data_IF_009661338288
#
_entry.id   IF_009661338288
#
_cell.length_a   1.000
_cell.length_b   1.000
_cell.length_c   1.000
_cell.angle_alpha   90.00
_cell.angle_beta   90.00
_cell.angle_gamma   90.00
#
_symmetry.space_group_name_H-M   'P 1'
#
loop_
_entity.id
_entity.type
_entity.pdbx_description
1 polymer ?
#
# COMPACT_ATOMS: atom_id res chain seq x y z
N UNK A 1 -13.33 5.09 -5.97
CA UNK A 1 -12.39 3.79 -5.88
C UNK A 1 -12.11 2.99 -5.22
N UNK A 2 -11.50 2.14 -5.31
CA UNK A 2 -11.28 1.46 -4.46
C UNK A 2 -9.91 1.16 -3.90
N UNK A 3 -9.59 1.65 -2.11
CA UNK A 3 -8.40 1.39 -1.85
C UNK A 3 -7.78 0.04 -0.38
N UNK A 4 -6.69 -0.49 -0.95
CA UNK A 4 -6.72 -1.73 0.21
C UNK A 4 -4.90 -1.19 0.39
N UNK A 5 -5.36 -1.92 1.94
CA UNK A 5 -4.17 -2.22 3.08
C UNK A 5 -3.06 -3.52 2.38
N UNK A 6 -2.03 -3.15 2.82
CA UNK A 6 -0.86 -3.99 2.29
C UNK A 6 0.46 -3.82 3.28
N UNK A 7 0.92 -5.54 3.56
CA UNK A 7 2.24 -5.17 3.81
C UNK A 7 1.71 -5.02 5.63
N UNK A 8 2.14 -6.33 6.08
CA UNK A 8 1.64 -6.36 7.45
C UNK A 8 3.32 -6.90 8.28
N UNK A 9 4.10 -6.24 7.41
CA UNK A 9 5.43 -7.21 7.83
C UNK A 9 5.91 -6.42 9.57
N UNK A 10 5.33 -5.14 9.64
CA UNK A 10 5.83 -4.76 11.23
C UNK A 10 4.37 -4.94 12.07
N UNK A 11 3.41 -5.45 11.96
CA UNK A 11 2.07 -5.76 12.94
C UNK A 11 2.70 -6.93 13.32
N UNK A 12 3.17 -6.94 14.80
CA UNK A 12 2.81 -8.17 15.27
C UNK A 12 1.91 -8.68 15.90
N UNK A 13 1.59 -10.12 16.08
CA UNK A 13 0.27 -10.93 17.29
C UNK A 13 0.91 -10.30 18.76
N UNK A 14 0.12 -9.72 19.20
CA UNK A 14 -0.13 -9.55 21.13
C UNK A 14 -0.32 -11.13 21.05
N UNK A 15 0.71 -11.65 22.49
CA UNK A 15 0.27 -12.74 23.07
C UNK A 15 -1.34 -13.55 23.51
N UNK A 16 -1.99 -12.76 23.22
CA UNK A 16 -3.18 -13.44 23.13
C UNK A 16 -3.92 -13.81 21.78
N UNK A 17 -3.90 -13.33 20.82
CA UNK A 17 -3.47 -13.68 19.26
C UNK A 17 -4.10 -11.99 18.69
N UNK A 18 -4.22 -10.96 19.38
CA UNK A 18 -4.70 -9.67 19.51
C UNK A 18 -3.67 -9.14 17.93
N UNK A 19 -3.94 -7.85 17.16
CA UNK A 19 -3.24 -7.15 16.84
C UNK A 19 -3.46 -5.82 17.35
N UNK A 20 -2.48 -5.39 17.21
CA UNK A 20 -2.05 -3.89 17.90
C UNK A 20 -3.06 -2.81 17.42
N UNK A 21 -4.44 -2.52 17.74
CA UNK A 21 -5.10 -1.37 17.30
C UNK A 21 -4.47 -0.18 16.95
N UNK A 22 -3.63 0.62 18.01
CA UNK A 22 -2.58 1.64 17.69
C UNK A 22 -1.78 1.63 16.81
N UNK A 23 -1.28 0.93 16.55
CA UNK A 23 -0.01 1.41 15.66
C UNK A 23 -0.61 1.37 14.12
N UNK A 24 -1.77 0.80 13.64
CA UNK A 24 -2.57 1.02 12.43
C UNK A 24 -2.87 2.17 12.78
N UNK A 25 -3.63 3.03 13.56
CA UNK A 25 -4.24 4.33 13.41
C UNK A 25 -2.54 5.42 13.05
N UNK A 26 -1.64 4.89 14.26
CA UNK A 26 -0.70 6.05 14.24
C UNK A 26 0.04 5.99 12.81
N UNK A 27 0.27 4.67 12.16
CA UNK A 27 0.51 4.60 10.80
C UNK A 27 -0.13 5.26 9.56
N UNK A 28 -1.38 5.27 9.75
CA UNK A 28 -2.63 6.03 9.02
C UNK A 28 -2.30 7.27 9.15
N UNK A 29 -2.34 8.21 10.20
CA UNK A 29 -1.96 9.32 10.62
C UNK A 29 -1.16 9.67 9.93
N UNK A 30 0.50 9.13 9.82
CA UNK A 30 1.42 8.98 8.98
C UNK A 30 1.08 9.49 7.76
N UNK A 31 -0.57 8.46 6.73
CA UNK A 31 -0.48 8.85 5.56
C UNK A 31 -1.15 9.90 5.66
N UNK A 32 -2.12 10.50 6.20
CA UNK A 32 -2.97 11.45 6.16
C UNK A 32 -2.05 12.90 6.58
N UNK A 33 -1.09 13.12 7.23
CA UNK A 33 -0.12 13.92 7.30
C UNK A 33 0.15 14.33 5.92
N UNK A 34 0.90 12.90 5.33
CA UNK A 34 1.48 13.26 3.96
C UNK A 34 0.86 14.01 2.94
N UNK A 35 -0.87 13.45 3.00
CA UNK A 35 -1.87 13.90 2.43
C UNK A 35 -1.77 15.26 2.50
N UNK A 36 -2.12 15.77 3.64
CA UNK A 36 -2.12 17.53 4.19
C UNK A 36 -0.90 18.20 3.72
N UNK A 37 0.17 17.47 3.78
CA UNK A 37 1.13 18.29 3.78
C UNK A 37 1.93 18.11 1.89
N UNK A 38 0.85 17.54 0.70
CA UNK A 38 1.20 17.48 -0.52
C UNK A 38 0.34 18.61 -1.10
N UNK A 39 -0.98 18.58 -0.39
CA UNK A 39 -2.55 19.16 -1.42
C UNK A 39 -2.61 20.39 -0.28
N UNK A 40 -2.74 21.72 -1.39
CA UNK A 40 -3.24 23.19 -0.17
C UNK A 40 -4.73 22.77 -0.42
N UNK A 41 -5.48 23.51 0.93
CA UNK A 41 -6.80 23.15 1.16
C UNK A 41 -7.28 21.91 1.99
N UNK A 42 -5.96 21.70 2.50
CA UNK A 42 -7.03 20.20 3.27
C UNK A 42 -6.12 20.86 5.24
N UNK A 43 -6.58 22.08 5.54
CA UNK A 43 -6.05 22.26 6.58
C UNK A 43 -7.48 22.10 7.50
N UNK A 44 -8.60 21.60 7.31
CA UNK A 44 -9.20 21.39 7.39
C UNK A 44 -9.32 19.72 9.20
N UNK A 45 -8.29 19.15 8.10
CA UNK A 45 -7.62 17.50 9.01
C UNK A 45 -6.52 17.95 9.60
N UNK A 46 -6.51 19.37 10.04
CA UNK A 46 -5.23 19.33 11.53
C UNK A 46 -5.81 18.43 12.39
N UNK A 47 -7.17 18.39 12.97
CA UNK A 47 -7.24 17.94 14.05
C UNK A 47 -7.09 16.11 14.28
N UNK A 48 -7.50 16.10 13.25
CA UNK A 48 -7.40 14.43 12.44
C UNK A 48 -5.88 14.07 12.60
N UNK A 49 -5.04 14.58 12.04
CA UNK A 49 -3.78 14.78 12.18
C UNK A 49 -3.11 14.83 13.50
N UNK A 50 -3.48 15.69 13.92
CA UNK A 50 -3.25 15.86 15.82
C UNK A 50 -3.15 14.77 16.56
N UNK A 51 -4.76 14.33 16.43
CA UNK A 51 -5.40 13.15 17.36
C UNK A 51 -3.95 11.64 17.00
N UNK A 52 -4.24 11.27 15.45
CA UNK A 52 -3.35 10.45 15.09
C UNK A 52 -2.16 10.20 15.52
N UNK A 53 -1.64 11.43 15.68
CA UNK A 53 -0.05 11.46 15.96
C UNK A 53 0.56 11.89 17.02
N UNK A 54 -0.84 11.71 17.95
CA UNK A 54 -0.13 11.98 19.62
C UNK A 54 0.88 11.09 20.25
N UNK A 55 2.60 11.92 20.83
CA UNK A 55 3.39 11.55 20.97
C UNK A 55 3.20 10.14 21.80
N UNK A 56 2.35 10.38 23.21
CA UNK A 56 1.82 9.48 24.26
C UNK A 56 0.73 7.86 24.00
N UNK A 57 1.11 6.72 23.64
CA UNK A 57 0.82 5.87 22.62
C UNK A 57 -0.35 5.48 24.15
N UNK A 58 -0.54 5.98 25.31
CA UNK A 58 -2.03 5.47 26.71
C UNK A 58 -2.65 6.71 25.84
N UNK A 59 -2.80 8.05 25.11
CA UNK A 59 -3.64 8.24 24.72
C UNK A 59 -4.04 8.46 22.82
N UNK A 60 -3.34 7.73 22.74
CA UNK A 60 -4.10 7.24 21.29
C UNK A 60 -5.58 7.02 21.30
N UNK A 61 -5.78 7.76 20.21
CA UNK A 61 -7.63 7.41 19.76
C UNK A 61 -7.75 6.34 19.65
N UNK A 62 -8.90 4.86 19.49
CA UNK A 62 -9.34 4.10 18.91
C UNK A 62 -9.65 4.27 17.83
N UNK A 63 -9.53 3.62 16.98
CA UNK A 63 -10.55 4.01 15.33
C UNK A 63 -11.45 4.66 15.57
N UNK A 64 -12.58 4.39 16.17
CA UNK A 64 -13.73 4.72 16.20
C UNK A 64 -13.69 5.64 16.45
N UNK A 65 -12.80 6.75 17.49
CA UNK A 65 -12.99 8.10 17.69
C UNK A 65 -12.41 8.61 16.94
N UNK A 66 -11.17 8.05 16.09
CA UNK A 66 -10.76 8.90 14.96
C UNK A 66 -12.04 8.74 13.55
N UNK A 67 -12.55 7.68 13.52
CA UNK A 67 -13.62 7.95 12.65
C UNK A 67 -14.31 9.13 13.02
N UNK A 68 -14.77 9.49 14.50
CA UNK A 68 -16.16 10.35 14.68
C UNK A 68 -15.26 11.82 14.69
N UNK A 69 -14.22 11.99 14.87
CA UNK A 69 -13.49 13.45 14.41
C UNK A 69 -13.34 13.42 12.94
N UNK A 70 -13.16 12.29 11.93
CA UNK A 70 -13.37 12.58 10.32
C UNK A 70 -14.75 12.86 10.04
N UNK A 71 -15.64 12.12 10.46
CA UNK A 71 -16.44 12.64 10.22
C UNK A 71 -17.13 14.10 10.61
N UNK A 72 -17.22 14.62 11.91
CA UNK A 72 -17.54 15.93 12.71
C UNK A 72 -16.72 16.68 11.25
N UNK A 73 -15.54 16.12 11.22
CA UNK A 73 -14.78 17.63 10.14
C UNK A 73 -15.82 17.58 8.59
N UNK A 74 -15.84 16.55 7.96
CA UNK A 74 -16.83 16.10 6.65
C UNK A 74 -17.61 16.80 7.19
N UNK A 75 -18.72 16.60 7.89
CA UNK A 75 -19.58 16.86 7.67
C UNK A 75 -19.69 19.06 7.89
N UNK A 76 -18.67 19.60 7.80
CA UNK A 76 -19.10 21.17 8.08
C UNK A 76 -18.26 21.74 6.16
N UNK A 77 -17.60 20.98 5.53
CA UNK A 77 -17.23 21.08 4.67
C UNK A 77 -18.18 20.97 3.36
N UNK A 78 -17.46 22.17 1.83
CA UNK A 78 -18.24 21.65 0.64
C UNK A 78 -17.13 21.08 -0.09
N UNK A 79 -17.87 19.32 -0.67
CA UNK A 79 -16.88 18.14 -0.93
C UNK A 79 -17.04 18.57 -2.58
N UNK A 80 -16.94 19.54 -3.36
CA UNK A 80 -16.56 19.61 -4.71
C UNK A 80 -15.94 21.44 -4.61
N UNK A 81 -15.13 21.15 -3.38
CA UNK A 81 -13.81 21.96 -3.29
C UNK A 81 -12.75 21.69 -4.29
N UNK A 82 -12.43 22.44 -4.85
CA UNK A 82 -11.08 22.07 -5.50
C UNK A 82 -9.66 22.03 -4.73
N UNK A 83 -8.89 20.97 -4.39
CA UNK A 83 -7.65 21.37 -3.82
C UNK A 83 -6.49 21.52 -5.28
N UNK A 84 -5.13 21.57 -4.81
CA UNK A 84 -4.17 21.89 -5.31
C UNK A 84 -2.98 21.25 -5.26
N UNK A 85 -2.39 19.87 -5.33
CA UNK A 85 -1.24 19.16 -5.27
C UNK A 85 -0.19 20.07 -5.25
N UNK A 86 0.93 20.44 -4.78
CA UNK A 86 1.80 21.35 -4.29
C UNK A 86 2.91 21.39 -5.82
N UNK A 87 3.13 20.60 -6.75
CA UNK A 87 3.84 20.37 -7.91
C UNK A 87 2.88 21.44 -8.98
N UNK A 88 1.74 21.78 -8.77
CA UNK A 88 1.00 22.05 -9.76
C UNK A 88 1.18 23.97 -9.19
N UNK A 89 1.34 24.29 -7.96
CA UNK A 89 1.42 25.44 -7.17
C UNK A 89 2.98 26.04 -8.39
N UNK A 90 4.19 25.45 -8.46
CA UNK A 90 5.18 25.66 -8.45
C UNK A 90 5.11 26.18 -10.21
N UNK A 91 4.26 25.44 -11.11
CA UNK A 91 3.64 25.96 -12.70
C UNK A 91 3.07 27.12 -12.78
N UNK A 92 2.43 27.58 -11.80
CA UNK A 92 1.47 28.47 -11.78
C UNK A 92 2.06 30.02 -11.56
N UNK A 93 3.23 30.51 -10.94
CA UNK A 93 3.91 31.29 -10.59
C UNK A 93 3.21 31.98 -9.52
N UNK A 94 2.18 31.09 -8.69
CA UNK A 94 2.48 31.67 -6.98
C UNK A 94 3.57 31.35 -6.29
N UNK A 95 4.05 31.97 -6.39
CA UNK A 95 5.43 32.40 -5.27
C UNK A 95 5.09 32.17 -3.73
N UNK A 96 5.03 30.67 -2.81
CA UNK A 96 5.32 31.11 -1.66
C UNK A 96 6.66 30.62 -1.55
N UNK A 97 6.94 31.10 -0.26
CA UNK A 97 8.51 31.02 0.00
C UNK A 97 9.91 29.92 -0.37
N UNK A 98 10.80 30.06 -0.83
CA UNK A 98 11.79 28.90 -0.88
C UNK A 98 11.41 27.56 -0.17
N UNK A 99 11.02 26.43 -0.97
CA UNK A 99 10.90 25.12 -0.68
C UNK A 99 12.03 24.97 0.15
N UNK A 100 11.34 24.80 1.57
CA UNK A 100 12.13 24.43 3.10
C UNK A 100 13.07 22.79 2.36
N UNK A 101 14.05 22.93 2.44
CA UNK A 101 14.50 21.53 1.75
C UNK A 101 14.22 20.29 2.55
N UNK A 102 13.25 19.95 1.77
CA UNK A 102 12.27 18.89 2.71
C UNK A 102 12.80 17.72 2.09
N UNK A 103 13.97 17.32 2.61
CA UNK A 103 13.88 15.68 2.37
C UNK A 103 12.64 14.92 1.78
N UNK A 104 12.73 14.24 1.18
CA UNK A 104 11.73 13.11 0.66
C UNK A 104 12.43 11.81 1.16
N UNK A 105 11.75 12.29 2.75
CA UNK A 105 12.23 10.84 3.37
C UNK A 105 10.88 10.52 3.20
N UNK A 106 10.93 9.47 1.62
CA UNK A 106 10.17 8.56 1.30
C UNK A 106 10.19 7.63 2.73
N UNK A 107 9.45 7.83 4.04
CA UNK A 107 9.44 6.73 4.50
C UNK A 107 8.83 5.86 3.75
N UNK A 108 9.27 4.49 3.79
CA UNK A 108 8.59 2.98 2.98
C UNK A 108 7.42 3.32 3.96
N UNK A 109 6.53 3.33 3.76
CA UNK A 109 5.34 3.43 4.00
C UNK A 109 4.84 2.27 4.25
N UNK A 110 4.97 1.19 5.99
CA UNK A 110 4.97 -0.20 5.52
C UNK A 110 3.27 -0.50 5.46
N UNK A 111 2.20 0.21 5.26
CA UNK A 111 1.28 0.46 4.89
C UNK A 111 0.76 0.82 3.51
N UNK A 112 0.97 0.67 2.86
CA UNK A 112 0.83 1.48 1.34
C UNK A 112 -0.80 1.25 0.77
N UNK A 113 -1.41 2.16 1.17
CA UNK A 113 -2.92 2.02 0.17
C UNK A 113 -2.84 2.22 -1.24
N UNK A 114 -3.60 1.31 -1.86
CA UNK A 114 -3.33 1.19 -3.45
C UNK A 114 -4.28 0.40 -4.32
N UNK A 115 -4.46 1.53 -5.26
CA UNK A 115 -5.68 0.97 -6.18
C UNK A 115 -5.48 0.10 -7.29
N UNK A 116 -6.56 -0.92 -8.01
CA UNK A 116 -6.23 -1.88 -8.60
C UNK A 116 -6.35 -1.53 -9.86
N UNK A 117 -5.24 -1.85 -11.46
CA UNK A 117 -4.98 -2.17 -12.69
C UNK A 117 -5.96 -3.09 -13.59
N UNK A 118 -6.48 -2.34 -14.96
CA UNK A 118 -7.28 -3.37 -15.82
C UNK A 118 -5.92 -3.62 -16.84
N UNK A 119 -6.02 -5.21 -17.22
CA UNK A 119 -4.73 -5.56 -18.09
C UNK A 119 -4.22 -5.29 -19.54
N UNK A 120 -2.85 -5.68 -20.01
CA UNK A 120 -2.85 -5.72 -21.25
C UNK A 120 -1.92 -7.33 -21.52
N UNK A 121 -1.83 -8.34 -22.44
CA UNK A 121 -0.55 -8.52 -23.08
C UNK A 121 0.63 -10.16 -22.15
N UNK A 122 1.13 -10.24 -22.64
CA UNK A 122 0.99 -11.99 -22.71
C UNK A 122 2.52 -12.39 -23.30
N UNK A 123 3.29 -13.44 -22.51
CA UNK A 123 4.15 -14.23 -23.07
C UNK A 123 5.13 -15.26 -21.94
N UNK A 124 5.22 -16.91 -21.61
CA UNK A 124 5.41 -17.29 -20.74
C UNK A 124 7.06 -17.41 -20.42
N UNK A 125 7.43 -17.22 -18.77
CA UNK A 125 8.74 -17.69 -18.28
C UNK A 125 9.13 -18.41 -17.22
N UNK A 126 10.44 -18.88 -16.68
CA UNK A 126 10.62 -19.78 -16.41
C UNK A 126 10.22 -19.99 -14.77
N UNK A 127 9.81 -19.92 -13.73
CA UNK A 127 9.43 -20.11 -12.89
C UNK A 127 9.22 -22.00 -12.94
N UNK A 128 9.39 -22.47 -11.91
CA UNK A 128 9.37 -23.82 -12.04
C UNK A 128 7.73 -23.55 -12.78
N UNK A 129 7.33 -24.74 -14.07
CA UNK A 129 6.24 -24.46 -14.56
C UNK A 129 4.99 -24.79 -14.16
N UNK A 130 5.01 -25.37 -12.60
CA UNK A 130 4.04 -26.20 -12.11
C UNK A 130 3.28 -25.48 -10.59
N UNK A 131 3.59 -23.96 -10.63
CA UNK A 131 2.52 -22.98 -9.77
C UNK A 131 1.70 -22.23 -10.36
N UNK A 132 1.53 -22.15 -11.71
CA UNK A 132 0.74 -21.37 -12.61
C UNK A 132 1.19 -19.80 -12.45
N UNK A 133 2.23 -19.59 -12.12
CA UNK A 133 2.54 -17.97 -12.22
C UNK A 133 3.61 -17.94 -13.28
N UNK A 134 3.50 -16.96 -13.75
CA UNK A 134 4.32 -16.40 -15.05
C UNK A 134 5.14 -14.87 -14.87
N UNK A 135 6.55 -15.46 -14.71
CA UNK A 135 7.74 -14.22 -14.61
C UNK A 135 8.07 -13.26 -15.69
N UNK A 136 8.01 -11.66 -15.45
CA UNK A 136 8.93 -11.40 -16.67
C UNK A 136 9.85 -11.82 -17.43
N UNK A 137 10.34 -11.39 -18.51
CA UNK A 137 10.90 -12.56 -18.76
C UNK A 137 12.76 -12.18 -18.54
N UNK A 138 13.27 -10.96 -18.37
CA UNK A 138 14.04 -10.39 -17.02
C UNK A 138 14.42 -11.54 -16.31
N UNK A 139 13.87 -12.37 -15.61
CA UNK A 139 13.84 -13.52 -14.34
C UNK A 139 14.49 -14.62 -15.17
N UNK A 140 14.12 -14.93 -16.82
CA UNK A 140 14.24 -16.44 -17.04
C UNK A 140 16.07 -15.86 -17.11
N UNK A 141 16.54 -17.69 -17.03
CA UNK A 141 17.83 -17.38 -16.75
C UNK A 141 18.73 -17.21 -17.79
N UNK A 142 18.22 -17.70 -18.94
CA UNK A 142 18.54 -17.42 -20.71
C UNK A 142 18.26 -15.66 -21.14
N UNK A 143 17.65 -15.14 -20.40
CA UNK A 143 17.68 -13.43 -20.56
C UNK A 143 18.35 -12.72 -20.99
N UNK A 144 18.47 -12.12 -22.16
CA UNK A 144 19.63 -11.39 -22.17
C UNK A 144 19.33 -9.77 -22.49
N UNK A 145 20.06 -8.63 -21.63
CA UNK A 145 19.18 -7.62 -21.19
C UNK A 145 19.42 -6.44 -22.52
N UNK A 146 18.42 -6.18 -23.24
CA UNK A 146 18.48 -5.53 -24.28
C UNK A 146 19.62 -4.48 -24.26
N UNK A 147 20.15 -3.79 -23.50
CA UNK A 147 21.62 -2.89 -23.79
C UNK A 147 22.78 -3.77 -23.92
N UNK A 148 23.23 -4.87 -24.08
CA UNK A 148 24.29 -5.62 -24.65
C UNK A 148 24.29 -6.38 -25.54
N UNK A 149 25.45 -6.44 -27.02
CA UNK A 149 24.92 -6.37 -27.47
C UNK A 149 26.78 -6.05 -28.60
N UNK A 150 26.97 -6.57 -29.99
CA UNK A 150 27.96 -6.30 -30.33
C UNK A 150 28.13 -4.59 -31.17
N UNK A 151 27.10 -4.20 -31.25
CA UNK A 151 26.98 -2.71 -31.41
C UNK A 151 26.37 -1.89 -30.53
N UNK A 152 26.72 -2.05 -29.40
CA UNK A 152 25.50 -1.38 -28.31
C UNK A 152 26.95 -0.74 -27.02
N UNK A 153 28.10 0.18 -27.82
CA UNK A 153 28.65 0.94 -27.18
C UNK A 153 28.41 1.99 -26.63
N UNK A 154 28.56 2.74 -24.72
CA UNK A 154 28.43 3.56 -24.27
C UNK A 154 26.68 3.45 -24.04
N UNK A 155 26.46 2.52 -24.02
CA UNK A 155 24.76 2.49 -23.76
C UNK A 155 24.66 2.35 -22.10
N UNK A 156 23.61 3.26 -21.74
CA UNK A 156 23.11 3.53 -20.11
C UNK A 156 22.11 2.84 -19.68
N UNK A 157 22.54 1.40 -18.97
CA UNK A 157 21.41 0.47 -18.97
C UNK A 157 19.73 1.27 -18.68
N UNK A 158 20.23 2.02 -17.87
CA UNK A 158 18.69 3.49 -17.47
C UNK A 158 17.91 3.97 -18.35
N UNK A 159 18.15 3.81 -19.38
CA UNK A 159 17.68 4.25 -20.83
C UNK A 159 16.96 3.12 -21.62
N UNK A 160 17.01 1.90 -20.82
CA UNK A 160 16.09 0.75 -21.45
C UNK A 160 14.91 0.25 -20.74
N UNK A 161 13.56 -0.20 -21.55
CA UNK A 161 12.23 -0.62 -20.67
C UNK A 161 12.43 -1.53 -19.91
N UNK A 162 13.54 -2.12 -20.12
CA UNK A 162 13.89 -3.82 -19.12
C UNK A 162 14.86 -3.79 -18.36
N UNK A 163 15.05 -2.73 -18.32
CA UNK A 163 16.13 -2.46 -17.14
C UNK A 163 15.60 -2.09 -15.95
N UNK A 164 15.95 -2.75 -14.43
CA UNK A 164 15.84 -2.34 -13.15
C UNK A 164 16.39 -1.91 -12.24
N UNK A 165 16.64 -1.31 -11.58
CA UNK A 165 16.84 -0.85 -10.42
C UNK A 165 16.96 -1.83 -8.94
N UNK A 166 16.43 -2.37 -8.98
CA UNK A 166 15.78 -3.36 -7.82
C UNK A 166 16.67 -4.18 -7.63
N UNK A 167 17.79 -3.54 -6.49
CA UNK A 167 18.77 -4.38 -5.49
C UNK A 167 17.94 -5.26 -4.68
N UNK A 168 17.37 -5.16 -4.02
CA UNK A 168 16.68 -6.49 -2.93
C UNK A 168 14.88 -6.27 -3.58
N UNK A 169 15.13 -7.94 -3.80
CA UNK A 169 13.36 -7.94 -4.86
C UNK A 169 12.95 -8.03 -3.43
N UNK A 170 12.24 -6.75 -2.96
CA UNK A 170 11.40 -7.04 -1.40
C UNK A 170 9.84 -7.37 -2.39
N UNK A 171 10.21 -7.31 -3.85
CA UNK A 171 8.11 -7.51 -4.46
C UNK A 171 8.63 -8.23 -5.93
N UNK A 172 8.32 -8.41 -6.77
CA UNK A 172 8.27 -8.58 -8.46
C UNK A 172 6.91 -9.07 -8.78
N UNK A 173 6.84 -8.62 -9.56
CA UNK A 173 5.56 -9.12 -11.22
C UNK A 173 5.61 -10.13 -11.75
N UNK A 174 3.77 -10.57 -11.66
CA UNK A 174 3.61 -11.95 -12.32
C UNK A 174 2.40 -11.75 -12.93
N UNK A 175 1.84 -12.67 -13.45
CA UNK A 175 0.81 -13.04 -14.58
C UNK A 175 0.24 -14.34 -13.61
N UNK A 176 -0.79 -14.55 -13.00
CA UNK A 176 -1.38 -15.46 -12.54
C UNK A 176 -2.06 -16.67 -13.85
N UNK A 177 -1.92 -17.14 -13.97
CA UNK A 177 -1.86 -18.33 -15.47
C UNK A 177 -3.19 -18.43 -15.85
N UNK A 178 -3.86 -18.69 -14.22
CA UNK A 178 -5.21 -19.58 -14.18
C UNK A 178 -6.48 -18.23 -14.94
N UNK A 179 -6.36 -16.98 -14.74
CA UNK A 179 -7.26 -16.26 -15.05
C UNK A 179 -6.33 -14.66 -15.89
N UNK A 180 -5.19 -14.92 -15.82
CA UNK A 180 -4.21 -14.26 -16.72
C UNK A 180 -4.33 -12.90 -15.94
N UNK A 181 -4.21 -12.37 -14.60
CA UNK A 181 -4.43 -11.47 -13.99
C UNK A 181 -2.82 -11.39 -13.40
N UNK A 182 -2.95 -9.76 -13.43
CA UNK A 182 -1.42 -9.55 -12.97
C UNK A 182 -1.36 -9.59 -11.51
N UNK A 183 -0.27 -10.11 -11.17
CA UNK A 183 0.08 -10.28 -9.56
C UNK A 183 0.98 -10.04 -9.12
N UNK A 184 1.15 -9.22 -7.70
CA UNK A 184 2.65 -9.07 -7.33
C UNK A 184 2.65 -10.55 -6.28
N UNK A 185 3.85 -10.80 -6.34
CA UNK A 185 4.96 -11.94 -5.55
C UNK A 185 6.01 -10.86 -4.62
N UNK A 186 5.59 -11.05 -3.35
CA UNK A 186 6.10 -10.06 -2.17
C UNK A 186 6.96 -11.12 -1.49
N UNK A 187 8.10 -10.91 -1.32
CA UNK A 187 9.02 -11.06 -0.26
C UNK A 187 8.78 -11.64 0.73
N UNK A 188 8.67 -12.15 1.78
CA UNK A 188 8.28 -12.33 3.33
C UNK A 188 9.12 -13.29 4.47
N UNK A 189 9.36 -12.95 5.75
CA UNK A 189 9.86 -13.96 6.70
C UNK A 189 8.92 -14.99 7.14
N UNK A 190 9.22 -16.16 6.96
CA UNK A 190 8.34 -17.08 8.17
C UNK A 190 7.74 -16.75 9.18
N UNK A 191 9.27 -16.40 9.74
CA UNK A 191 9.39 -15.93 11.80
C UNK A 191 8.84 -14.92 11.70
N UNK A 192 8.16 -13.82 10.81
CA UNK A 192 7.48 -12.82 11.01
C UNK A 192 5.83 -13.29 11.04
N UNK A 193 4.79 -12.66 12.05
CA UNK A 193 3.32 -12.85 11.95
C UNK A 193 2.41 -12.58 10.34
N UNK A 194 3.54 -11.83 9.62
CA UNK A 194 2.74 -11.20 8.13
C UNK A 194 1.75 -12.29 7.35
N UNK A 195 2.48 -13.48 7.49
CA UNK A 195 1.80 -14.54 6.63
C UNK A 195 0.61 -15.34 7.74
N UNK A 196 0.62 -15.06 9.11
CA UNK A 196 -0.66 -15.61 9.85
C UNK A 196 -1.35 -14.30 10.23
N UNK A 197 -0.81 -13.23 9.96
CA UNK A 197 -2.02 -12.05 10.36
C UNK A 197 -2.72 -11.80 9.05
N UNK A 198 -2.44 -11.68 7.50
CA UNK A 198 -2.92 -12.00 6.42
C UNK A 198 -3.97 -12.78 5.86
N UNK A 199 -3.46 -14.39 6.45
CA UNK A 199 -4.52 -15.08 6.28
C UNK A 199 -5.85 -15.02 6.97
N UNK A 200 -5.46 -14.54 8.35
CA UNK A 200 -6.40 -13.91 9.21
C UNK A 200 -7.65 -12.84 8.53
N UNK A 201 -7.24 -12.11 8.40
CA UNK A 201 -7.64 -10.82 7.41
C UNK A 201 -8.22 -11.03 6.59
N UNK A 202 -7.83 -12.18 5.45
CA UNK A 202 -8.68 -12.89 4.69
C UNK A 202 -9.63 -14.36 4.78
N UNK A 203 -9.25 -14.38 5.81
CA UNK A 203 -10.66 -15.25 6.18
C UNK A 203 -11.66 -15.29 6.51
N UNK A 204 -12.77 -16.04 6.25
CA UNK A 204 -14.28 -15.63 6.81
C UNK A 204 -14.23 -15.48 8.31
N UNK A 205 -15.22 -14.74 8.98
CA UNK A 205 -16.14 -13.77 7.86
C UNK A 205 -15.28 -12.67 7.25
N UNK A 206 -14.32 -12.20 8.06
CA UNK A 206 -13.55 -10.79 7.53
C UNK A 206 -13.37 -10.43 6.04
N UNK A 207 -13.30 -11.76 4.93
CA UNK A 207 -13.11 -11.55 3.86
C UNK A 207 -14.47 -10.79 3.20
N UNK A 208 -15.80 -11.57 3.61
CA UNK A 208 -16.69 -10.79 3.53
C UNK A 208 -17.57 -9.24 3.86
N UNK A 209 -17.05 -8.87 4.67
CA UNK A 209 -16.74 -7.46 5.68
C UNK A 209 -16.46 -6.77 4.76
N UNK A 210 -17.68 -5.77 3.91
CA UNK A 210 -16.83 -4.54 2.97
C UNK A 210 -16.34 -3.12 3.57
N UNK A 211 -16.18 -3.31 4.98
CA UNK A 211 -15.57 -2.57 5.50
C UNK A 211 -13.74 -3.14 5.84
N UNK A 212 -13.63 -4.30 5.71
CA UNK A 212 -11.72 -4.88 5.65
C UNK A 212 -11.63 -4.28 3.94
N UNK A 213 -10.29 -3.45 4.46
CA UNK A 213 -9.71 -3.14 2.98
C UNK A 213 -8.47 -3.84 3.05
N UNK A 214 -8.31 -5.25 3.31
CA UNK A 214 -6.78 -5.70 3.57
C UNK A 214 -7.25 -6.45 1.81
N UNK A 215 -6.12 -6.31 1.39
CA UNK A 215 -5.79 -6.68 -0.21
C UNK A 215 -6.09 -8.18 0.09
N UNK A 216 -6.94 -8.64 -1.09
CA UNK A 216 -6.62 -10.19 -1.48
C UNK A 216 -5.52 -11.00 -1.44
N UNK A 217 -5.89 -11.53 -0.63
CA UNK A 217 -4.16 -13.21 -0.57
C UNK A 217 -4.62 -14.10 -1.59
N UNK A 218 -4.01 -14.09 -2.69
CA UNK A 218 -4.46 -15.48 -3.87
C UNK A 218 -3.58 -16.41 -3.30
N UNK A 219 -2.68 -16.73 -3.00
CA UNK A 219 -1.53 -17.73 -2.54
C UNK A 219 -0.47 -17.53 -1.17
N UNK A 220 0.34 -18.50 -1.02
CA UNK A 220 1.02 -18.31 -0.11
C UNK A 220 1.82 -19.18 -0.80
N UNK A 221 3.02 -18.87 -1.67
CA UNK A 221 4.30 -19.92 -1.89
C UNK A 221 5.35 -20.29 -1.09
N UNK A 222 5.64 -20.84 -1.14
CA UNK A 222 6.67 -21.81 0.23
C UNK A 222 7.95 -21.98 -0.64
N UNK A 223 9.25 -21.42 -0.80
CA UNK A 223 10.52 -22.12 -1.57
C UNK A 223 10.55 -23.00 -1.12
N UNK A 224 11.15 -23.79 -2.20
CA UNK A 224 11.58 -25.67 -2.58
C UNK A 224 13.22 -25.23 -1.59
N UNK A 225 14.02 -24.04 -1.52
CA UNK A 225 15.16 -24.30 -0.96
C UNK A 225 14.98 -23.25 0.14
N UNK A 226 14.54 -22.65 0.96
CA UNK A 226 14.70 -21.86 2.59
C UNK A 226 13.05 -22.38 3.00
N UNK A 227 12.99 -22.69 4.20
CA UNK A 227 11.70 -22.26 5.32
C UNK A 227 11.79 -21.35 5.96
N UNK A 228 12.98 -20.32 5.74
CA UNK A 228 12.59 -18.69 6.24
C UNK A 228 12.25 -17.62 5.90
N UNK A 229 11.55 -17.94 4.48
CA UNK A 229 10.88 -17.02 3.57
C UNK A 229 10.05 -17.57 2.59
N UNK A 230 8.76 -16.91 2.35
CA UNK A 230 7.79 -16.95 1.56
C UNK A 230 7.18 -15.89 0.18
N UNK A 231 6.70 -16.87 -0.75
CA UNK A 231 6.20 -14.98 -1.86
C UNK A 231 4.66 -14.93 -0.95
N UNK A 232 4.09 -13.94 -0.99
CA UNK A 232 2.51 -13.36 -0.60
C UNK A 232 2.23 -13.02 -2.17
N UNK A 233 1.35 -13.61 -2.91
CA UNK A 233 0.46 -13.68 -3.70
C UNK A 233 -0.33 -12.44 -3.51
N UNK A 234 -0.25 -11.50 -4.63
CA UNK A 234 -1.78 -10.74 -4.42
C UNK A 234 -1.93 -9.82 -5.62
N UNK A 235 -2.99 -9.40 -5.98
CA UNK A 235 -3.26 -7.84 -6.66
C UNK A 235 -2.69 -7.50 -7.09
N UNK A 236 -1.83 -6.89 -8.64
CA UNK A 236 -0.77 -6.05 -8.54
C UNK A 236 -1.99 -4.61 -8.32
N UNK A 237 -1.31 -3.19 -7.48
CA UNK A 237 -1.77 -2.15 -7.06
C UNK A 237 -0.54 -1.00 -6.98
N UNK A 238 -1.98 -0.05 -7.62
CA UNK A 238 -0.75 1.10 -7.74
C UNK A 238 -1.13 2.06 -6.16
N UNK A 239 0.28 2.89 -5.87
CA UNK A 239 0.34 3.38 -4.72
C UNK A 239 -0.74 5.10 -5.23
N UNK A 240 -1.30 4.74 -3.81
CA UNK A 240 -2.59 5.99 -4.18
C UNK A 240 -2.81 7.12 -4.24
N UNK A 241 -1.31 7.54 -3.83
CA UNK A 241 -0.42 9.23 -4.17
C UNK A 241 -0.10 9.12 -5.73
N UNK A 242 -0.07 8.48 -6.69
CA UNK A 242 0.75 7.91 -8.02
C UNK A 242 -0.44 8.99 -8.76
N UNK A 243 -1.88 8.89 -8.36
CA UNK A 243 -2.92 9.82 -9.58
C UNK A 243 -3.10 10.78 -8.12
N UNK A 244 -3.05 12.07 -9.01
CA UNK A 244 -3.09 13.76 -7.44
C UNK A 244 -4.79 13.74 -7.71
N UNK A 245 -5.29 13.61 -6.27
CA UNK A 245 -6.70 14.13 -6.25
C UNK A 245 -6.68 15.57 -6.51
N UNK A 246 -7.55 15.85 -6.80
CA UNK A 246 -8.39 16.88 -7.45
C UNK A 246 -9.47 17.63 -6.62
N UNK A 247 -10.15 17.34 -6.23
CA UNK A 247 -11.53 17.64 -5.11
C UNK A 247 -11.41 17.15 -3.72
N UNK A 248 -11.66 18.04 -2.93
CA UNK A 248 -11.83 17.92 -1.26
C UNK A 248 -12.67 16.29 -1.09
N UNK A 249 -13.86 15.92 -2.28
CA UNK A 249 -13.91 15.05 -2.14
C UNK A 249 -13.81 13.21 -2.19
N UNK A 250 -12.95 13.57 -3.46
CA UNK A 250 -11.80 12.08 -3.53
C UNK A 250 -10.88 12.00 -2.37
N UNK A 251 -10.34 13.06 -1.71
CA UNK A 251 -9.42 12.70 -0.89
C UNK A 251 -10.44 12.03 0.77
N UNK A 252 -11.49 12.68 0.87
CA UNK A 252 -12.68 12.07 1.68
C UNK A 252 -13.09 10.47 1.51
N UNK A 253 -12.92 10.53 0.23
CA UNK A 253 -13.42 9.19 -0.12
C UNK A 253 -12.12 8.37 0.20
N UNK A 254 -11.44 8.31 0.09
CA UNK A 254 -10.16 7.17 0.22
C UNK A 254 -10.15 7.53 1.73
N UNK A 255 -9.95 8.51 2.97
CA UNK A 255 -9.79 8.75 4.04
C UNK A 255 -10.79 7.97 4.88
N UNK A 256 -12.39 7.72 4.09
CA UNK A 256 -13.00 6.94 4.85
C UNK A 256 -13.30 5.60 4.84
N UNK A 257 -12.26 5.15 3.29
CA UNK A 257 -12.24 3.35 3.25
C UNK A 257 -11.17 3.75 4.54
N UNK A 258 -10.17 4.17 4.43
CA UNK A 258 -9.12 3.76 5.41
C UNK A 258 -9.85 3.82 6.65
N UNK A 259 -10.12 4.64 7.25
CA UNK A 259 -10.67 4.56 8.65
C UNK A 259 -11.65 2.88 8.40
N UNK A 260 -12.00 2.79 8.06
CA UNK A 260 -13.19 1.92 7.64
C UNK A 260 -12.40 0.33 8.35
N UNK A 261 -10.94 -0.14 7.79
CA UNK A 261 -10.40 -1.14 8.10
C UNK A 261 -9.50 -1.05 9.41
N UNK A 262 -9.32 -0.66 9.91
CA UNK A 262 -8.83 -0.42 11.65
C UNK A 262 -10.00 -1.09 12.30
N UNK A 263 -11.62 -0.55 12.15
CA UNK A 263 -12.73 -0.69 12.59
C UNK A 263 -12.82 -1.88 12.77
N UNK A 264 -12.67 -2.47 11.56
CA UNK A 264 -13.10 -4.11 11.13
C UNK A 264 -12.30 -4.85 12.28
N UNK A 265 -10.90 -4.50 11.88
CA UNK A 265 -10.12 -4.95 12.68
C UNK A 265 -9.93 -5.50 13.95
N UNK A 266 -10.68 -4.25 14.98
CA UNK A 266 -11.23 -4.08 16.10
C UNK A 266 -12.18 -4.96 16.69
N UNK A 267 -13.30 -4.90 15.61
CA UNK A 267 -14.65 -5.41 15.59
C UNK A 267 -14.26 -7.04 16.16
N UNK A 268 -14.07 -7.08 14.98
CA UNK A 268 -12.94 -9.07 15.16
C UNK A 268 -12.59 -9.26 16.34
N UNK A 269 -11.92 -8.32 17.02
CA UNK A 269 -11.44 -8.57 18.22
C UNK A 269 -12.52 -9.00 19.67
N UNK A 270 -13.56 -8.35 19.38
CA UNK A 270 -14.58 -8.56 20.24
C UNK A 270 -15.39 -9.41 20.24
N UNK A 271 -15.63 -9.81 18.44
CA UNK A 271 -16.39 -11.51 18.72
C UNK A 271 -15.71 -12.98 18.68
N UNK A 272 -14.38 -12.88 18.77
CA UNK A 272 -13.47 -13.73 19.13
C UNK A 272 -13.66 -13.93 20.45
N UNK A 273 -13.81 -12.93 21.80
CA UNK A 273 -13.81 -12.77 22.89
C UNK A 273 -14.75 -13.92 23.65
N UNK A 274 -15.70 -14.60 22.58
CA UNK A 274 -17.46 -15.09 23.40
C UNK A 274 -17.16 -16.69 22.91
#
# INVERSE_FOLDING_TARGET
>A
MNYFFIDFGLSERVPDGDLDPCLDVYQFGGVIETVCQTYEGLDMFGPLVSATRTPDFMQWPTATEVYQIFEDLRSQEDWNKRIWHDSFLVRSGRIRGSPKHRRRNFLRFHCTAVRLMGSSSSKPDPFPPNRGYKLRPRYHPDWKPSWTGPLKFNVRPRNHEDYSHIKELAAIDAIRLSDNTRVVLKYVSTASDEIPIFRYLTSEPLRSDTRNKTVPLFDVVILPWTDESALLVMPMLMQFDRLPFRFLSEVCEALEQFLQHPRTCIHARTQNRS
#
